data_IF_009415721167
#
_entry.id   IF_009415721167
#
_cell.length_a   1.000
_cell.length_b   1.000
_cell.length_c   1.000
_cell.angle_alpha   90.00
_cell.angle_beta   90.00
_cell.angle_gamma   90.00
#
_symmetry.space_group_name_H-M   'P 1'
#
loop_
_entity.id
_entity.type
_entity.pdbx_description
1 polymer ?
#
# COMPACT_ATOMS: atom_id res chain seq x y z
N UNK A 1 30.91 -18.48 -16.55
CA UNK A 1 31.48 -17.14 -15.71
C UNK A 1 32.40 -17.38 -14.36
N UNK A 2 33.69 -17.32 -14.59
CA UNK A 2 34.48 -17.80 -13.33
C UNK A 2 34.29 -17.66 -12.15
N UNK A 3 33.66 -18.65 -11.17
CA UNK A 3 34.48 -17.98 -9.43
C UNK A 3 36.02 -18.37 -9.40
N UNK A 4 36.88 -17.48 -9.26
CA UNK A 4 37.90 -17.77 -8.74
C UNK A 4 37.83 -18.51 -7.70
N UNK A 5 37.91 -19.42 -7.18
CA UNK A 5 38.56 -19.83 -5.74
C UNK A 5 39.82 -19.84 -5.59
N UNK A 6 40.09 -18.64 -4.89
CA UNK A 6 41.51 -18.41 -4.01
C UNK A 6 41.52 -19.19 -3.09
N UNK A 7 42.30 -20.20 -3.30
CA UNK A 7 43.08 -21.26 -2.19
C UNK A 7 43.76 -20.01 -1.45
N UNK A 8 43.79 -20.44 -0.09
CA UNK A 8 44.44 -19.96 1.19
C UNK A 8 45.32 -20.80 1.60
N UNK A 9 46.09 -20.66 1.37
CA UNK A 9 47.28 -21.03 1.96
C UNK A 9 47.32 -20.88 3.97
N UNK A 10 47.32 -21.53 4.52
CA UNK A 10 47.43 -21.31 5.93
C UNK A 10 48.95 -20.93 6.13
N UNK A 11 50.03 -21.44 5.87
CA UNK A 11 51.23 -21.09 6.01
C UNK A 11 51.91 -20.40 5.20
N UNK A 12 50.81 -19.06 4.57
CA UNK A 12 51.58 -18.20 4.22
C UNK A 12 51.79 -16.70 5.05
N UNK A 13 53.08 -16.75 5.47
CA UNK A 13 52.87 -15.15 6.66
C UNK A 13 52.76 -14.05 5.40
N UNK A 14 51.55 -13.57 5.55
CA UNK A 14 51.16 -12.49 5.26
C UNK A 14 51.53 -11.45 6.08
N UNK A 15 52.57 -10.37 5.54
CA UNK A 15 53.57 -9.11 5.96
C UNK A 15 52.28 -7.85 6.08
N UNK A 16 51.76 -7.84 7.00
CA UNK A 16 51.00 -6.84 7.26
C UNK A 16 51.16 -5.30 6.69
N UNK A 17 50.84 -4.95 5.60
CA UNK A 17 51.78 -2.92 5.61
C UNK A 17 50.92 -2.38 6.88
N UNK A 18 51.56 -1.45 7.55
CA UNK A 18 51.40 -0.52 8.66
C UNK A 18 50.26 0.11 8.17
N UNK A 19 49.31 -0.44 8.91
CA UNK A 19 47.51 0.53 8.68
C UNK A 19 48.07 1.77 9.01
N UNK A 20 47.87 2.90 8.14
CA UNK A 20 47.89 4.28 8.45
C UNK A 20 46.90 4.64 9.64
N UNK A 21 47.21 5.41 10.70
CA UNK A 21 46.04 5.87 12.09
C UNK A 21 44.84 6.53 11.01
N UNK A 22 45.10 7.24 10.23
CA UNK A 22 44.31 8.24 9.02
C UNK A 22 43.32 7.15 8.53
N UNK A 23 43.93 6.54 7.87
CA UNK A 23 43.46 5.49 6.52
C UNK A 23 42.06 4.53 7.77
N UNK A 24 42.84 4.07 8.90
CA UNK A 24 41.74 3.57 9.72
C UNK A 24 40.73 4.43 10.32
N UNK A 25 40.71 5.84 11.05
CA UNK A 25 40.24 6.79 10.58
C UNK A 25 39.20 7.26 10.08
N UNK A 26 39.55 7.36 8.77
CA UNK A 26 38.89 7.32 7.43
C UNK A 26 38.09 6.02 6.91
N UNK A 27 37.90 5.21 7.24
CA UNK A 27 37.40 3.70 7.08
C UNK A 27 36.33 3.83 8.04
N UNK A 28 36.79 4.01 9.23
CA UNK A 28 35.70 3.96 10.50
C UNK A 28 34.32 5.15 10.27
N UNK A 29 34.81 6.44 9.89
CA UNK A 29 34.06 7.19 9.42
C UNK A 29 33.48 6.74 8.64
N UNK A 30 33.64 6.18 7.39
CA UNK A 30 33.46 5.82 6.20
C UNK A 30 32.28 4.75 6.76
N UNK A 31 32.61 3.73 7.47
CA UNK A 31 31.76 2.72 8.12
C UNK A 31 30.33 3.26 8.95
N UNK A 32 30.64 4.00 9.29
CA UNK A 32 29.63 4.83 10.06
C UNK A 32 28.73 5.72 9.40
N UNK A 33 29.40 6.11 8.23
CA UNK A 33 27.94 6.92 7.60
C UNK A 33 27.14 5.77 6.64
N UNK A 34 27.51 4.61 6.33
CA UNK A 34 27.56 3.52 5.69
C UNK A 34 26.60 3.14 6.17
N UNK A 35 26.74 2.61 7.52
CA UNK A 35 25.83 2.30 8.96
C UNK A 35 24.40 2.72 9.22
N UNK A 36 24.66 4.32 8.85
CA UNK A 36 23.81 5.87 9.44
C UNK A 36 23.21 5.48 7.78
N UNK A 37 23.58 5.15 6.86
CA UNK A 37 22.81 5.08 5.54
C UNK A 37 21.86 3.64 5.61
N UNK A 38 22.24 2.57 5.67
CA UNK A 38 21.42 1.75 5.85
C UNK A 38 20.67 1.69 6.27
N UNK A 39 20.37 1.90 7.89
CA UNK A 39 19.87 2.35 8.81
C UNK A 39 18.44 3.20 8.53
N UNK A 40 18.98 3.70 7.32
CA UNK A 40 17.84 4.98 6.96
C UNK A 40 16.71 4.41 5.87
N UNK A 41 17.57 3.39 5.22
CA UNK A 41 17.08 3.09 3.98
C UNK A 41 16.21 1.31 4.04
N UNK A 42 16.87 0.44 5.00
CA UNK A 42 16.71 -0.56 5.59
C UNK A 42 16.11 -0.48 6.87
N UNK A 43 15.28 -1.70 7.57
CA UNK A 43 14.97 -2.00 9.19
C UNK A 43 15.55 -3.15 9.06
N UNK A 44 16.22 -3.51 9.73
CA UNK A 44 17.60 -4.52 9.87
C UNK A 44 16.46 -5.39 10.85
N UNK A 45 15.76 -4.98 11.97
CA UNK A 45 14.93 -5.61 12.87
C UNK A 45 13.76 -6.58 12.26
N UNK A 46 13.38 -6.35 11.35
CA UNK A 46 11.89 -7.02 10.23
C UNK A 46 12.99 -7.58 8.64
N UNK A 47 13.72 -8.42 9.13
CA UNK A 47 14.39 -8.65 8.43
C UNK A 47 15.08 -8.12 6.79
N UNK A 48 15.70 -6.99 7.09
CA UNK A 48 16.27 -5.92 6.21
C UNK A 48 15.21 -4.90 5.21
N UNK A 49 13.83 -5.06 5.45
CA UNK A 49 12.62 -4.09 5.12
C UNK A 49 12.98 -3.22 4.37
N UNK A 50 12.93 -2.79 3.34
CA UNK A 50 13.40 -1.50 2.54
C UNK A 50 12.39 -0.77 2.71
N UNK A 51 12.95 0.62 2.45
CA UNK A 51 11.84 1.92 2.51
C UNK A 51 11.78 1.88 1.24
N UNK A 52 10.00 1.70 1.05
CA UNK A 52 9.67 2.12 -0.22
C UNK A 52 9.26 3.14 -0.62
N UNK A 53 9.25 4.07 -1.75
CA UNK A 53 9.23 5.11 -2.35
C UNK A 53 7.49 5.01 -1.95
N UNK A 54 6.69 6.70 -1.91
CA UNK A 54 5.77 6.73 -1.46
C UNK A 54 5.24 7.45 -2.75
N UNK A 55 4.91 6.48 -3.74
CA UNK A 55 3.99 7.07 -4.94
C UNK A 55 2.55 7.52 -4.76
N UNK A 56 1.89 7.79 -5.31
CA UNK A 56 0.53 8.25 -5.11
C UNK A 56 -0.23 7.36 -5.27
N UNK A 57 0.09 6.25 -6.31
CA UNK A 57 -1.09 5.02 -6.11
C UNK A 57 -0.70 4.53 -4.80
N UNK A 58 0.36 4.20 -4.06
CA UNK A 58 0.18 3.38 -3.15
C UNK A 58 0.06 4.56 -1.25
N UNK A 59 -0.43 5.23 -1.73
CA UNK A 59 -0.92 6.30 -0.98
C UNK A 59 -2.55 6.66 -1.01
N UNK A 60 -3.06 6.37 -2.26
CA UNK A 60 -4.34 5.72 -2.33
C UNK A 60 -4.15 4.44 -1.92
N UNK A 61 -4.06 3.12 -2.16
CA UNK A 61 -3.72 2.55 -1.28
C UNK A 61 -3.94 2.04 -0.04
N UNK A 62 -3.41 3.08 0.99
CA UNK A 62 -3.14 3.46 2.22
C UNK A 62 -4.76 3.83 2.34
N UNK A 63 -5.05 4.87 1.98
CA UNK A 63 -6.27 5.79 2.55
C UNK A 63 -7.63 4.71 2.28
N UNK A 64 -7.41 4.00 1.15
CA UNK A 64 -8.62 2.41 1.19
C UNK A 64 -8.44 1.88 2.17
N UNK A 65 -7.03 1.60 2.60
CA UNK A 65 -6.96 0.69 4.15
C UNK A 65 -7.41 1.71 5.44
N UNK A 66 -7.27 2.36 5.56
CA UNK A 66 -7.74 3.27 6.89
C UNK A 66 -9.21 3.41 6.50
N UNK A 67 -9.73 3.56 5.30
CA UNK A 67 -11.21 3.72 5.16
C UNK A 67 -12.13 2.13 5.24
N UNK A 68 -11.11 1.43 5.06
CA UNK A 68 -12.37 0.01 5.39
C UNK A 68 -13.51 -0.28 5.79
N UNK A 69 -13.43 0.79 6.99
CA UNK A 69 -15.03 0.31 7.94
C UNK A 69 -16.11 1.06 6.96
N UNK A 70 -15.86 2.07 5.82
CA UNK A 70 -16.98 2.77 5.38
C UNK A 70 -17.29 2.23 4.06
N UNK A 71 -16.63 1.40 3.45
CA UNK A 71 -16.78 0.36 2.29
C UNK A 71 -17.67 -1.03 2.38
N UNK A 72 -16.94 -1.63 3.52
CA UNK A 72 -17.43 -3.04 3.95
C UNK A 72 -18.29 -3.06 4.55
N UNK A 73 -19.48 -3.87 4.05
CA UNK A 73 -20.79 -3.85 4.40
C UNK A 73 -21.37 -4.94 5.23
N UNK A 74 -21.59 -4.66 6.74
CA UNK A 74 -21.85 -5.89 7.52
C UNK A 74 -20.20 -6.19 8.23
N UNK A 75 -19.39 -5.45 8.00
CA UNK A 75 -17.96 -5.57 8.48
C UNK A 75 -17.72 -4.88 9.58
N UNK A 76 -17.40 -4.96 11.33
CA UNK A 76 -17.28 -3.75 11.94
C UNK A 76 -15.48 -3.90 12.32
N UNK A 77 -14.93 -3.35 11.84
CA UNK A 77 -13.27 -3.76 12.12
C UNK A 77 -12.78 -2.38 13.33
N UNK A 78 -12.03 -2.87 13.76
CA UNK A 78 -11.20 -1.83 15.03
C UNK A 78 -11.07 -0.50 14.50
N UNK A 79 -11.85 0.91 15.08
CA UNK A 79 -11.68 1.77 14.26
C UNK A 79 -9.92 1.76 14.26
N UNK A 80 -9.33 2.82 13.74
CA UNK A 80 -7.95 2.80 13.83
C UNK A 80 -8.22 4.87 13.67
N UNK A 81 -7.55 5.39 14.50
CA UNK A 81 -7.13 6.61 14.00
C UNK A 81 -6.65 6.79 12.63
N UNK A 82 -7.05 8.00 11.84
CA UNK A 82 -5.73 8.77 11.17
C UNK A 82 -4.56 8.58 11.31
N UNK A 83 -3.65 7.57 10.92
CA UNK A 83 -2.15 7.60 11.09
C UNK A 83 -1.65 7.37 9.59
N UNK A 84 -0.78 8.20 9.87
CA UNK A 84 -0.14 8.50 8.69
C UNK A 84 0.79 7.26 8.30
N UNK A 85 1.01 6.99 7.01
CA UNK A 85 1.85 6.18 5.86
C UNK A 85 2.69 5.81 6.47
N UNK A 86 2.96 4.50 7.12
CA UNK A 86 4.71 3.98 7.55
C UNK A 86 5.28 4.13 6.74
N UNK A 87 6.39 4.84 7.05
CA UNK A 87 8.05 4.66 6.62
C UNK A 87 8.14 3.31 5.47
N UNK A 88 7.89 2.09 6.58
CA UNK A 88 8.97 0.74 5.75
C UNK A 88 7.58 0.32 6.15
N UNK A 89 6.88 0.01 4.70
CA UNK A 89 6.10 -1.18 4.16
C UNK A 89 6.64 -1.98 2.92
N UNK A 90 5.88 -3.40 2.60
CA UNK A 90 5.85 -4.08 1.77
C UNK A 90 4.61 -4.07 0.89
N UNK A 91 4.45 -4.49 -0.59
CA UNK A 91 2.85 -4.71 -0.64
C UNK A 91 3.21 -6.21 -1.90
N UNK A 92 2.68 -6.89 -0.85
CA UNK A 92 2.71 -8.23 -1.33
C UNK A 92 1.60 -9.00 -2.53
N UNK A 93 1.36 -9.47 -2.89
CA UNK A 93 0.29 -10.43 -3.88
C UNK A 93 0.04 -11.74 -2.92
N UNK A 94 -1.12 -11.76 -2.49
CA UNK A 94 -1.71 -13.44 -1.67
C UNK A 94 -1.04 -14.57 -3.06
N UNK A 95 -0.66 -15.02 -3.11
CA UNK A 95 -0.12 -16.82 -3.75
C UNK A 95 -1.27 -17.84 -2.92
N UNK A 96 -1.89 -18.44 -3.28
CA UNK A 96 -2.93 -19.27 -2.41
C UNK A 96 -1.93 -20.78 -2.53
N UNK A 97 -1.86 -21.02 -1.45
CA UNK A 97 -0.83 -22.12 -1.42
C UNK A 97 -1.92 -23.06 -1.53
N UNK A 98 -0.64 -24.45 -2.13
CA UNK A 98 -1.03 -25.97 -2.91
C UNK A 98 -2.05 -26.57 -1.77
N UNK A 99 -2.35 -26.13 -0.44
CA UNK A 99 -2.72 -26.77 0.70
C UNK A 99 -4.31 -26.88 0.33
N UNK A 100 -4.97 -26.25 -0.77
CA UNK A 100 -6.65 -26.20 -0.91
C UNK A 100 -6.26 -27.44 -1.99
N UNK A 101 -6.76 -28.79 -1.77
CA UNK A 101 -6.66 -29.61 -2.33
C UNK A 101 -7.18 -29.24 -3.64
N UNK A 102 -5.99 -29.67 -4.91
CA UNK A 102 -6.37 -30.09 -6.16
C UNK A 102 -7.53 -30.68 -6.23
N UNK A 103 -8.64 -30.75 -6.12
CA UNK A 103 -9.91 -31.52 -6.19
C UNK A 103 -9.89 -31.08 -7.60
N UNK A 104 -10.06 -31.70 -8.96
CA UNK A 104 -10.79 -31.71 -10.44
C UNK A 104 -11.86 -30.98 -10.51
N UNK A 105 -12.33 -31.08 -11.48
CA UNK A 105 -13.26 -29.61 -12.30
C UNK A 105 -15.12 -29.46 -11.41
N UNK A 106 -14.95 -30.66 -10.19
CA UNK A 106 -16.13 -30.10 -9.46
C UNK A 106 -16.39 -29.09 -8.68
N UNK A 107 -17.02 -29.03 -7.91
CA UNK A 107 -18.21 -27.66 -7.11
C UNK A 107 -17.10 -27.22 -6.35
N UNK A 108 -16.48 -28.44 -5.26
CA UNK A 108 -15.45 -28.11 -4.65
C UNK A 108 -14.39 -26.93 -4.59
N UNK A 109 -13.98 -27.01 -5.79
CA UNK A 109 -13.22 -26.04 -6.11
C UNK A 109 -13.72 -24.74 -6.30
N UNK A 110 -14.49 -24.34 -5.75
CA UNK A 110 -15.19 -22.94 -5.97
C UNK A 110 -15.68 -22.29 -4.70
N UNK A 111 -15.52 -22.67 -3.78
CA UNK A 111 -15.22 -22.18 -2.12
C UNK A 111 -13.85 -20.90 -2.06
N UNK A 112 -12.91 -21.17 -3.01
CA UNK A 112 -11.93 -19.89 -3.05
C UNK A 112 -12.34 -18.95 -4.28
N UNK A 113 -13.27 -18.83 -5.09
CA UNK A 113 -13.50 -18.62 -6.64
C UNK A 113 -12.28 -17.97 -6.78
N UNK A 114 -11.43 -18.92 -7.13
CA UNK A 114 -9.86 -18.61 -7.85
C UNK A 114 -9.96 -19.27 -9.16
N UNK A 115 -10.31 -18.60 -10.22
CA UNK A 115 -10.64 -19.07 -11.60
C UNK A 115 -9.00 -19.93 -11.69
N UNK A 116 -8.72 -21.26 -12.54
CA UNK A 116 -7.82 -21.54 -12.62
C UNK A 116 -7.11 -20.89 -13.52
N UNK A 117 -7.02 -20.15 -14.41
CA UNK A 117 -6.81 -18.75 -15.25
C UNK A 117 -5.99 -17.64 -14.37
N UNK A 118 -4.39 -18.30 -14.08
CA UNK A 118 -3.61 -17.48 -13.60
C UNK A 118 -3.91 -16.25 -14.15
N UNK A 119 -4.20 -15.06 -13.35
CA UNK A 119 -4.19 -13.61 -13.71
C UNK A 119 -2.92 -13.10 -14.16
N UNK A 120 -2.78 -12.75 -15.37
CA UNK A 120 -1.38 -12.50 -15.87
C UNK A 120 -0.88 -10.90 -14.95
N UNK A 121 -1.90 -10.26 -14.68
CA UNK A 121 -1.41 -8.95 -14.02
C UNK A 121 -2.35 -9.09 -12.42
N UNK A 122 -1.03 -8.85 -11.43
CA UNK A 122 -2.14 -8.45 -9.87
C UNK A 122 -2.77 -7.09 -9.80
N UNK A 123 -3.74 -7.56 -9.97
CA UNK A 123 -4.83 -5.87 -9.88
C UNK A 123 -4.51 -5.56 -8.23
N UNK A 124 -4.19 -4.30 -8.14
CA UNK A 124 -4.18 -3.28 -6.90
C UNK A 124 -5.82 -3.61 -6.27
N UNK A 125 -5.65 -2.98 -4.65
CA UNK A 125 -6.73 -3.59 -4.57
C UNK A 125 -7.68 -2.38 -5.00
N UNK A 126 -7.14 -1.13 -5.18
CA UNK A 126 -8.08 -0.78 -5.47
C UNK A 126 -8.65 -0.57 -6.95
N UNK A 127 -7.95 -1.31 -7.40
CA UNK A 127 -8.17 -1.75 -9.03
C UNK A 127 -10.07 -3.04 -8.70
N UNK A 128 -9.46 -3.65 -7.89
CA UNK A 128 -10.50 -4.62 -7.59
C UNK A 128 -11.83 -3.74 -7.18
N UNK A 129 -11.51 -3.27 -6.11
CA UNK A 129 -12.62 -2.19 -5.61
C UNK A 129 -13.33 -1.31 -6.92
N UNK A 130 -12.98 -0.98 -8.01
CA UNK A 130 -13.13 -0.22 -9.23
C UNK A 130 -14.35 -1.39 -10.09
N UNK A 131 -13.65 -2.44 -10.03
CA UNK A 131 -14.16 -3.96 -10.61
C UNK A 131 -15.75 -4.16 -10.14
N UNK A 132 -15.36 -3.38 -8.83
CA UNK A 132 -17.15 -4.47 -7.74
C UNK A 132 -18.10 -3.35 -8.24
N UNK A 133 -18.95 -3.85 -9.25
CA UNK A 133 -19.94 -3.08 -10.08
C UNK A 133 -21.15 -2.84 -8.57
N UNK A 134 -21.33 -4.10 -7.74
CA UNK A 134 -22.22 -3.64 -6.51
C UNK A 134 -22.34 -2.52 -5.62
N UNK A 135 -20.78 -2.82 -5.25
CA UNK A 135 -19.73 -1.50 -4.20
C UNK A 135 -20.07 0.16 -5.05
N UNK A 136 -19.97 -0.35 -6.48
CA UNK A 136 -19.99 1.37 -6.83
C UNK A 136 -21.38 1.69 -7.25
N UNK A 137 -22.09 0.92 -7.07
CA UNK A 137 -23.26 1.68 -7.23
C UNK A 137 -23.60 1.85 -5.57
N UNK A 138 -23.56 0.99 -4.74
CA UNK A 138 -23.97 1.83 -3.14
C UNK A 138 -23.18 2.76 -3.04
N UNK A 139 -22.00 2.62 -3.48
CA UNK A 139 -20.84 4.56 -3.08
C UNK A 139 -22.02 5.36 -3.78
N UNK A 140 -22.25 5.23 -5.13
CA UNK A 140 -23.09 6.66 -5.53
C UNK A 140 -24.12 6.43 -5.04
N UNK A 141 -24.96 5.76 -4.39
CA UNK A 141 -26.74 6.13 -3.44
C UNK A 141 -26.14 6.82 -2.42
N UNK A 142 -25.06 6.31 -1.88
CA UNK A 142 -24.53 6.85 -0.35
C UNK A 142 -24.11 8.75 -0.98
N UNK A 143 -22.96 8.72 -1.95
CA UNK A 143 -22.57 10.17 -2.14
C UNK A 143 -23.48 10.67 -3.17
N UNK A 144 -25.09 10.19 -3.11
CA UNK A 144 -26.12 10.91 -3.78
C UNK A 144 -26.64 11.25 -2.84
N UNK A 145 -26.75 10.99 -1.81
CA UNK A 145 -27.42 11.17 -0.73
C UNK A 145 -27.05 11.98 0.34
N UNK A 146 -25.53 11.72 1.02
CA UNK A 146 -25.21 13.01 1.29
C UNK A 146 -24.84 14.21 1.00
N UNK A 147 -24.55 14.20 -0.55
CA UNK A 147 -24.35 15.35 -1.20
C UNK A 147 -26.19 16.16 -1.24
N UNK A 148 -26.95 15.30 -1.45
CA UNK A 148 -27.99 16.05 -1.75
C UNK A 148 -28.85 16.67 -0.11
N UNK A 149 -28.24 16.13 1.16
CA UNK A 149 -28.50 15.74 2.16
C UNK A 149 -27.50 17.50 2.72
N UNK A 150 -26.29 17.77 2.34
CA UNK A 150 -25.33 18.83 2.22
C UNK A 150 -25.94 20.14 1.83
N UNK A 151 -26.78 20.12 0.44
CA UNK A 151 -27.22 21.11 -0.27
C UNK A 151 -28.60 21.50 0.28
N UNK A 152 -29.01 20.84 1.14
CA UNK A 152 -30.03 21.05 1.76
C UNK A 152 -30.51 22.97 2.17
N UNK A 153 -31.38 24.29 1.74
CA UNK A 153 -30.93 25.02 2.46
C UNK A 153 -29.69 25.80 1.87
N UNK A 154 -28.83 25.16 1.10
CA UNK A 154 -27.50 25.99 0.51
C UNK A 154 -27.61 26.93 -0.81
N UNK A 155 -27.28 27.88 -1.46
CA UNK A 155 -27.22 28.73 -2.31
C UNK A 155 -27.82 28.53 -3.38
N UNK A 156 -28.24 27.43 -4.07
CA UNK A 156 -29.59 27.16 -5.32
C UNK A 156 -30.47 27.40 -4.34
N UNK A 157 -31.24 27.06 -3.23
CA UNK A 157 -32.60 27.20 -2.29
C UNK A 157 -32.80 28.79 -1.98
N UNK A 158 -31.51 29.48 -1.61
CA UNK A 158 -32.15 30.78 -1.44
C UNK A 158 -32.32 31.75 -2.80
N UNK A 159 -31.44 31.63 -3.96
CA UNK A 159 -31.58 31.59 -5.40
C UNK A 159 -33.31 31.36 -5.56
N UNK A 160 -33.70 30.51 -5.44
CA UNK A 160 -34.95 30.16 -5.56
C UNK A 160 -35.84 30.64 -5.32
N UNK A 161 -35.67 31.00 -3.92
CA UNK A 161 -36.45 31.71 -3.01
C UNK A 161 -36.38 33.15 -3.09
N UNK A 162 -35.43 33.56 -3.60
CA UNK A 162 -35.44 34.93 -4.07
C UNK A 162 -35.98 35.63 -5.41
N UNK A 163 -35.44 34.14 -6.61
CA UNK A 163 -36.57 34.73 -7.51
C UNK A 163 -38.07 34.39 -7.83
N UNK A 164 -38.87 33.59 -6.65
CA UNK A 164 -40.65 33.63 -6.49
C UNK A 164 -40.64 35.04 -5.88
N UNK A 165 -39.91 35.00 -4.75
CA UNK A 165 -39.92 36.96 -4.44
C UNK A 165 -39.74 38.02 -5.41
N UNK A 166 -39.16 37.79 -6.19
CA UNK A 166 -39.02 38.88 -7.17
C UNK A 166 -40.04 39.02 -8.58
N UNK A 167 -40.63 37.76 -8.95
CA UNK A 167 -41.95 36.85 -9.80
C UNK A 167 -43.20 37.79 -8.80
N UNK A 168 -43.62 37.58 -7.29
CA UNK A 168 -44.20 38.10 -6.29
C UNK A 168 -44.42 39.70 -6.19
N UNK A 169 -43.08 40.09 -6.49
CA UNK A 169 -43.14 41.63 -6.67
C UNK A 169 -43.41 42.43 -8.13
N UNK A 170 -43.59 41.43 -8.91
CA UNK A 170 -43.50 41.70 -10.01
C UNK A 170 -45.22 41.44 -10.77
N UNK A 171 -46.21 40.77 -10.30
CA UNK A 171 -47.65 40.76 -10.42
C UNK A 171 -48.11 41.79 -9.76
#
# INVERSE_FOLDING_TARGET
MGSIKKSFNILETVSAEPISVLDYVNDTIRNKREEKETKKNSLSEWGYMKKPEKTDELKLQWKLIQHENLFTKNEYNKIKKDEKMPDFFQVATLINGDDKIKVGAGKESQSLHTSNRRPKKCLSALQLFEKNTEMKQWCIKKYTKLQTEKNIGGKSFVRKQRRELMKLKRS
#
